data_IF_548917764763
#
_entry.id   IF_548917764763
#
_cell.length_a   1.000
_cell.length_b   1.000
_cell.length_c   1.000
_cell.angle_alpha   90.00
_cell.angle_beta   90.00
_cell.angle_gamma   90.00
#
_symmetry.space_group_name_H-M   'P 1'
#
loop_
_entity.id
_entity.type
_entity.pdbx_description
1 polymer ?
#
# COMPACT_ATOMS: atom_id res chain seq x y z
N UNK A 1 12.15 -53.49 5.85
CA UNK A 1 11.99 -52.41 4.72
C UNK A 1 12.15 -51.07 5.66
N UNK A 2 13.06 -50.11 5.57
CA UNK A 2 12.85 -49.42 6.39
C UNK A 2 12.63 -48.03 5.24
N UNK A 3 11.68 -47.45 5.43
CA UNK A 3 11.16 -46.16 4.82
C UNK A 3 11.85 -45.11 4.62
N UNK A 4 12.96 -44.69 3.83
CA UNK A 4 14.07 -43.28 4.11
C UNK A 4 12.74 -42.45 3.51
N UNK A 5 12.56 -41.49 4.24
CA UNK A 5 11.40 -40.46 3.86
C UNK A 5 12.37 -39.44 3.08
N UNK A 6 12.26 -38.59 1.70
CA UNK A 6 12.96 -38.19 1.48
C UNK A 6 12.88 -36.87 2.48
N UNK A 7 14.49 -36.28 2.47
CA UNK A 7 14.90 -34.93 2.92
C UNK A 7 14.01 -34.08 2.24
N UNK A 8 13.25 -32.91 2.68
CA UNK A 8 12.83 -31.78 1.87
C UNK A 8 13.99 -31.02 2.01
N UNK A 9 14.77 -31.09 0.88
CA UNK A 9 16.36 -30.01 0.79
C UNK A 9 15.31 -28.91 -0.09
N UNK A 10 14.66 -27.75 0.92
CA UNK A 10 14.51 -27.04 0.49
C UNK A 10 15.88 -26.26 0.79
N UNK A 11 16.80 -25.72 -0.27
CA UNK A 11 17.53 -24.85 -0.11
C UNK A 11 17.35 -23.71 0.36
N UNK A 12 17.89 -23.28 1.29
CA UNK A 12 17.24 -22.12 1.88
C UNK A 12 18.52 -21.00 1.31
N UNK A 13 18.49 -20.64 0.27
CA UNK A 13 19.47 -19.38 -0.13
C UNK A 13 19.57 -18.69 1.09
N UNK A 14 20.82 -18.25 1.51
CA UNK A 14 21.19 -17.24 2.69
C UNK A 14 20.64 -15.87 2.22
N UNK A 15 20.78 -15.33 2.94
CA UNK A 15 20.02 -13.59 2.26
C UNK A 15 21.29 -13.04 1.83
N UNK A 16 21.02 -11.92 0.46
CA UNK A 16 22.01 -10.94 0.41
C UNK A 16 22.23 -9.59 1.30
N UNK A 17 21.31 -9.93 1.92
CA UNK A 17 21.25 -8.56 2.89
C UNK A 17 20.40 -8.97 4.12
N UNK A 18 20.67 -8.56 5.46
CA UNK A 18 19.85 -8.86 6.56
C UNK A 18 19.85 -7.76 7.85
N UNK A 19 19.43 -6.97 8.46
CA UNK A 19 19.01 -6.23 9.74
C UNK A 19 17.95 -6.54 10.77
N UNK A 20 18.43 -6.04 11.90
CA UNK A 20 17.88 -6.05 12.82
C UNK A 20 17.36 -4.75 13.08
N UNK A 21 16.12 -4.52 12.98
CA UNK A 21 15.36 -2.98 13.38
C UNK A 21 14.89 -3.17 14.81
N UNK A 22 15.09 -2.23 15.53
CA UNK A 22 15.53 -1.98 16.71
C UNK A 22 14.00 -0.56 17.58
N UNK A 23 13.01 -0.75 16.81
CA UNK A 23 11.83 0.49 17.02
C UNK A 23 12.22 1.46 18.58
N UNK A 24 11.70 2.88 18.87
CA UNK A 24 12.11 3.09 19.48
C UNK A 24 10.74 2.82 20.04
N UNK A 25 9.54 2.21 19.97
CA UNK A 25 7.97 2.04 20.78
C UNK A 25 8.01 0.62 19.57
N UNK A 26 7.36 -0.61 20.50
CA UNK A 26 6.71 -1.22 19.86
C UNK A 26 5.66 -0.87 18.59
N UNK A 27 6.09 -1.60 17.49
CA UNK A 27 5.07 -1.36 16.30
C UNK A 27 4.57 -2.42 15.70
N UNK A 28 2.76 -2.64 15.71
CA UNK A 28 2.32 -3.20 15.25
C UNK A 28 2.59 -3.65 13.26
N UNK A 29 3.13 -4.83 13.25
CA UNK A 29 3.38 -4.92 11.86
C UNK A 29 2.36 -5.00 10.74
N UNK A 30 1.69 -5.61 11.80
CA UNK A 30 0.12 -6.60 10.54
C UNK A 30 -0.92 -4.96 10.05
N UNK A 31 -1.18 -4.31 11.40
CA UNK A 31 -1.86 -3.17 11.38
C UNK A 31 -1.06 -1.95 10.32
N UNK A 32 0.27 -1.72 10.53
CA UNK A 32 0.63 -0.56 9.79
C UNK A 32 1.24 -1.06 8.27
N UNK A 33 1.47 -1.77 7.98
CA UNK A 33 1.69 -2.45 6.28
C UNK A 33 0.54 -3.08 5.81
N UNK A 34 -0.39 -3.44 6.60
CA UNK A 34 -1.74 -4.05 5.73
C UNK A 34 -2.15 -3.51 4.89
N UNK A 35 -2.22 -1.95 4.78
CA UNK A 35 -2.44 -0.89 3.76
C UNK A 35 -1.93 -1.10 2.67
N UNK A 36 -0.52 -1.56 2.55
CA UNK A 36 0.30 -1.74 0.96
C UNK A 36 -0.48 -2.81 0.57
N UNK A 37 -1.05 -3.88 0.68
CA UNK A 37 -1.06 -5.52 0.28
C UNK A 37 -2.40 -4.81 -0.69
N UNK A 38 -2.98 -5.40 -2.06
CA UNK A 38 -3.61 -5.74 -2.68
C UNK A 38 -4.59 -6.92 -3.03
N UNK A 39 -5.25 -7.27 -1.57
CA UNK A 39 -5.71 -7.97 -1.39
C UNK A 39 -5.19 -9.57 -1.34
N UNK A 40 -5.62 -11.00 -1.04
CA UNK A 40 -5.10 -11.79 -0.71
C UNK A 40 -3.92 -12.59 -1.69
N UNK A 41 -4.28 -12.22 -3.18
CA UNK A 41 -3.54 -12.69 -4.21
C UNK A 41 -2.08 -11.30 -4.44
N UNK A 42 -2.23 -11.01 -3.87
CA UNK A 42 -0.77 -9.75 -4.56
C UNK A 42 0.10 -10.15 -4.70
N UNK A 43 0.84 -10.12 -5.59
CA UNK A 43 2.30 -10.82 -6.10
C UNK A 43 3.21 -10.10 -5.59
N UNK A 44 2.75 -8.30 -5.13
CA UNK A 44 3.99 -7.97 -4.48
C UNK A 44 3.99 -8.10 -2.90
N UNK A 45 2.86 -8.00 -2.56
CA UNK A 45 2.62 -8.82 -0.95
C UNK A 45 1.93 -10.18 -0.19
N UNK A 46 2.87 -10.46 0.36
CA UNK A 46 2.07 -11.94 0.90
C UNK A 46 2.45 -11.99 2.80
N UNK A 47 1.60 -12.61 3.20
CA UNK A 47 1.49 -12.68 4.73
C UNK A 47 1.75 -14.30 4.38
N UNK A 48 2.69 -14.76 5.79
CA UNK A 48 2.46 -15.85 6.30
C UNK A 48 2.67 -15.96 7.85
N UNK A 49 2.67 -17.14 8.48
CA UNK A 49 2.59 -17.42 10.11
C UNK A 49 4.09 -16.47 10.62
N UNK A 50 5.42 -16.63 9.43
CA UNK A 50 6.19 -15.33 10.00
C UNK A 50 6.98 -14.52 9.78
N UNK A 51 5.35 -13.74 9.16
CA UNK A 51 5.55 -12.13 8.77
C UNK A 51 5.18 -12.05 7.46
N UNK A 52 5.82 -11.09 6.62
CA UNK A 52 5.37 -10.46 5.60
C UNK A 52 6.53 -10.42 4.55
N UNK A 53 6.12 -10.85 3.20
CA UNK A 53 7.12 -10.58 1.78
C UNK A 53 6.53 -9.55 1.33
N UNK A 54 7.65 -8.57 0.94
CA UNK A 54 7.20 -7.77 -0.06
C UNK A 54 8.08 -7.78 -1.21
N UNK A 55 8.11 -7.48 -2.22
CA UNK A 55 8.44 -6.98 -3.57
C UNK A 55 8.94 -5.59 -4.01
N UNK A 56 10.18 -5.00 -4.24
CA UNK A 56 10.49 -3.78 -5.00
C UNK A 56 11.30 -4.08 -6.23
N UNK A 57 10.89 -2.55 -6.86
CA UNK A 57 11.96 -2.58 -8.13
C UNK A 57 12.61 -1.39 -7.29
N UNK A 58 13.60 -1.45 -6.76
CA UNK A 58 14.87 -0.37 -6.33
C UNK A 58 15.51 0.21 -7.54
N UNK A 59 16.15 1.46 -7.12
CA UNK A 59 17.07 2.07 -7.71
C UNK A 59 18.60 1.16 -8.08
N UNK A 60 19.14 -0.04 -7.70
CA UNK A 60 20.00 -0.81 -7.23
C UNK A 60 19.59 -2.63 -8.04
N UNK A 61 18.36 -2.40 -8.23
CA UNK A 61 17.49 -3.43 -8.87
C UNK A 61 15.96 -3.88 -8.28
N UNK A 62 15.96 -5.47 -8.57
CA UNK A 62 14.72 -5.96 -8.09
C UNK A 62 15.44 -6.66 -6.56
N UNK A 63 14.02 -6.65 -5.53
CA UNK A 63 14.36 -6.99 -4.48
C UNK A 63 13.22 -7.93 -3.91
N UNK A 64 13.54 -8.86 -3.27
CA UNK A 64 12.12 -9.74 -2.16
C UNK A 64 12.83 -9.06 -0.83
N UNK A 65 11.97 -8.56 0.00
CA UNK A 65 12.23 -8.17 1.49
C UNK A 65 11.22 -9.32 2.30
N UNK A 66 11.56 -9.81 3.32
CA UNK A 66 11.24 -10.54 4.55
C UNK A 66 11.01 -9.96 5.61
N UNK A 67 10.20 -9.27 6.12
CA UNK A 67 10.00 -8.48 7.26
C UNK A 67 9.06 -10.02 8.26
N UNK A 68 9.99 -10.13 9.40
CA UNK A 68 9.47 -11.13 10.79
C UNK A 68 8.73 -10.57 11.50
N UNK A 69 8.24 -11.20 11.91
CA UNK A 69 7.28 -10.86 13.05
C UNK A 69 8.35 -10.30 14.51
N UNK A 70 7.22 -9.42 14.87
CA UNK A 70 8.10 -8.97 16.20
C UNK A 70 8.41 -10.34 17.21
N UNK A 71 10.09 -9.95 17.58
CA UNK A 71 10.76 -10.64 18.78
C UNK A 71 10.06 -10.25 20.47
N UNK A 72 9.81 -10.87 21.13
CA UNK A 72 9.42 -10.08 22.34
C UNK A 72 9.65 -8.76 22.92
N UNK A 73 11.40 -9.06 23.19
CA UNK A 73 12.06 -7.46 23.33
C UNK A 73 11.12 -6.50 21.99
N UNK A 74 10.52 -6.42 20.86
CA UNK A 74 10.12 -5.57 20.07
C UNK A 74 11.03 -5.32 18.93
N UNK A 75 12.31 -6.06 18.67
CA UNK A 75 12.90 -6.02 18.05
C UNK A 75 12.43 -6.77 16.21
N UNK A 76 12.76 -6.42 14.62
CA UNK A 76 12.23 -6.91 14.06
C UNK A 76 13.43 -7.31 13.15
N UNK A 77 13.30 -8.71 12.88
CA UNK A 77 14.69 -8.64 11.99
C UNK A 77 13.95 -8.59 10.63
N UNK A 78 14.59 -8.55 9.42
CA UNK A 78 14.49 -8.10 8.06
C UNK A 78 15.31 -8.61 7.49
N UNK A 79 14.94 -9.44 6.49
CA UNK A 79 15.92 -10.15 5.00
C UNK A 79 15.58 -9.61 4.19
N UNK A 80 16.37 -9.75 3.07
CA UNK A 80 16.45 -9.35 1.39
C UNK A 80 17.07 -10.07 0.73
N UNK A 81 16.71 -10.26 -0.14
CA UNK A 81 17.18 -10.73 -1.59
C UNK A 81 17.34 -10.12 -3.06
N UNK A 82 18.08 -10.19 -3.81
CA UNK A 82 18.60 -9.55 -5.41
C UNK A 82 19.32 -8.40 -5.51
N UNK A 83 19.71 -7.92 -6.30
CA UNK A 83 20.22 -6.94 -6.55
C UNK A 83 20.07 -5.62 -5.25
N UNK A 84 19.06 -5.36 -5.44
CA UNK A 84 18.57 -4.05 -3.99
C UNK A 84 18.20 -4.90 -2.88
N UNK A 85 18.96 -5.57 -2.29
CA UNK A 85 18.63 -6.46 -1.22
C UNK A 85 19.28 -5.40 -0.20
N UNK A 86 20.56 -4.63 0.00
CA UNK A 86 21.02 -3.80 0.65
C UNK A 86 19.74 -2.33 0.95
N UNK A 87 19.32 -1.87 -0.53
CA UNK A 87 18.44 -0.88 -0.39
C UNK A 87 17.18 -1.40 0.55
N UNK A 88 16.74 -2.49 0.24
CA UNK A 88 15.61 -2.67 0.87
C UNK A 88 15.90 -3.28 2.21
N UNK A 89 16.58 -3.53 2.72
CA UNK A 89 17.27 -3.64 4.82
C UNK A 89 17.22 -1.85 5.11
N UNK A 90 17.58 -1.31 4.19
CA UNK A 90 17.64 -0.05 5.08
C UNK A 90 16.55 0.93 4.73
N UNK A 91 15.47 0.71 4.10
CA UNK A 91 14.62 1.38 4.26
C UNK A 91 13.54 0.66 5.11
N UNK A 92 13.86 -0.45 5.73
CA UNK A 92 12.72 -1.00 6.94
C UNK A 92 12.11 -0.13 8.16
N UNK A 93 13.57 0.71 8.53
CA UNK A 93 12.86 1.82 9.40
C UNK A 93 11.72 2.59 8.77
N UNK A 94 11.65 3.24 7.90
CA UNK A 94 11.15 4.45 7.05
C UNK A 94 9.89 3.21 7.03
N UNK A 95 9.81 2.26 6.64
CA UNK A 95 8.74 1.14 5.84
C UNK A 95 7.90 0.85 7.32
N UNK A 96 8.65 0.74 8.41
CA UNK A 96 7.84 0.88 9.57
C UNK A 96 7.53 2.19 10.57
N UNK A 97 7.51 3.42 9.98
CA UNK A 97 6.63 4.51 10.46
C UNK A 97 7.99 4.53 11.26
N UNK A 98 9.23 4.81 11.66
CA UNK A 98 10.27 5.58 12.11
C UNK A 98 9.93 6.97 12.11
N UNK A 99 9.61 6.96 11.26
CA UNK A 99 9.99 9.12 11.34
C UNK A 99 8.12 9.56 11.09
N UNK A 100 7.19 8.94 11.92
CA UNK A 100 5.95 9.18 11.83
C UNK A 100 5.28 9.25 13.07
N UNK A 101 5.24 10.33 13.58
CA UNK A 101 4.99 11.21 14.96
C UNK A 101 3.70 11.12 14.85
N UNK A 102 3.09 10.80 16.31
CA UNK A 102 1.50 10.95 16.54
C UNK A 102 1.55 11.73 17.82
N UNK A 103 2.70 12.39 18.42
CA UNK A 103 2.63 13.34 19.60
C UNK A 103 1.33 14.59 19.55
N UNK A 104 1.28 15.04 18.38
CA UNK A 104 0.59 16.01 18.42
C UNK A 104 -1.18 15.74 17.88
N UNK A 105 -1.31 14.47 17.79
CA UNK A 105 -2.89 13.94 17.51
C UNK A 105 -3.39 13.72 19.10
N UNK A 106 -4.25 14.64 19.58
CA UNK A 106 -5.34 14.68 20.52
C UNK A 106 -6.56 14.43 19.83
N UNK A 107 -6.83 12.72 20.48
CA UNK A 107 -8.20 12.12 19.89
C UNK A 107 -8.84 11.68 21.52
N UNK A 108 -8.50 12.50 22.57
CA UNK A 108 -9.14 12.41 23.72
C UNK A 108 -10.45 12.57 23.94
N UNK A 109 -10.84 13.08 23.04
CA UNK A 109 -12.79 13.80 23.04
C UNK A 109 -13.06 13.11 22.38
N UNK A 110 -12.83 12.11 21.57
CA UNK A 110 -13.88 11.35 20.97
C UNK A 110 -13.34 9.75 21.15
N UNK A 111 -14.88 9.02 21.79
CA UNK A 111 -14.34 7.68 22.96
C UNK A 111 -14.13 6.57 21.88
N UNK A 112 -14.41 6.10 20.60
CA UNK A 112 -13.96 5.47 19.59
C UNK A 112 -12.91 5.33 19.08
N UNK A 113 -12.42 7.17 18.75
CA UNK A 113 -10.73 7.44 18.36
C UNK A 113 -9.48 6.87 19.66
N UNK A 114 -10.25 7.75 20.80
CA UNK A 114 -9.62 7.50 21.95
C UNK A 114 -9.05 5.75 22.20
N UNK A 115 -10.41 4.83 22.40
CA UNK A 115 -10.23 3.47 22.24
C UNK A 115 -9.85 2.82 21.35
N UNK A 116 -9.63 3.34 20.34
CA UNK A 116 -8.88 2.52 19.07
C UNK A 116 -7.53 3.02 19.12
N UNK A 117 -6.77 4.03 19.05
CA UNK A 117 -5.55 4.41 19.98
C UNK A 117 -5.01 3.66 21.00
N UNK A 118 -5.65 3.54 22.32
CA UNK A 118 -5.16 2.59 22.92
C UNK A 118 -5.16 0.92 22.72
N UNK A 119 -6.52 -0.05 21.82
CA UNK A 119 -5.39 -0.77 21.07
C UNK A 119 -4.65 -0.95 20.15
N UNK A 120 -4.69 0.13 19.90
CA UNK A 120 -3.74 -0.19 18.57
C UNK A 120 -2.52 0.96 19.10
N UNK A 121 -1.40 0.89 19.74
CA UNK A 121 -0.42 1.52 20.34
C UNK A 121 1.05 1.79 19.11
N UNK A 122 0.88 0.68 18.84
CA UNK A 122 2.00 0.47 17.58
C UNK A 122 1.55 0.79 16.12
N UNK A 123 0.37 1.12 16.04
CA UNK A 123 0.33 1.42 14.56
C UNK A 123 0.79 2.54 14.11
N UNK A 124 1.63 2.46 12.97
CA UNK A 124 2.31 3.60 12.03
C UNK A 124 1.57 3.80 10.71
N UNK A 125 1.90 4.54 10.12
CA UNK A 125 1.45 4.92 8.73
C UNK A 125 3.16 4.57 8.12
N UNK A 126 2.58 3.89 6.91
CA UNK A 126 4.17 2.98 6.46
C UNK A 126 4.59 3.80 5.36
N UNK A 127 5.72 3.97 5.23
CA UNK A 127 6.46 4.78 4.25
C UNK A 127 6.89 3.90 2.97
N UNK A 128 6.82 3.72 1.83
CA UNK A 128 7.32 2.85 0.81
C UNK A 128 8.46 3.80 0.75
N UNK A 129 8.45 4.71 0.33
CA UNK A 129 9.32 5.74 -0.82
C UNK A 129 9.55 5.10 -2.07
N UNK A 130 8.49 4.51 -2.66
CA UNK A 130 8.31 3.97 -4.18
C UNK A 130 6.79 4.64 -4.15
N UNK A 131 7.25 5.76 -4.95
CA UNK A 131 5.80 6.57 -5.59
C UNK A 131 5.35 6.02 -7.13
N UNK A 132 6.05 5.41 -7.78
CA UNK A 132 5.41 4.52 -8.82
C UNK A 132 4.31 3.32 -8.54
N UNK A 133 5.10 2.65 -8.05
CA UNK A 133 4.56 1.51 -7.21
C UNK A 133 3.42 1.65 -5.67
N UNK A 134 3.05 2.84 -5.18
CA UNK A 134 1.85 3.43 -5.21
C UNK A 134 1.16 4.07 -6.33
N UNK A 135 1.54 4.64 -7.10
CA UNK A 135 0.44 5.45 -8.10
C UNK A 135 -0.15 4.61 -9.37
N UNK A 136 0.89 3.36 -9.78
CA UNK A 136 0.25 2.99 -11.32
C UNK A 136 -1.18 1.47 -10.75
N UNK A 137 -0.91 1.28 -9.74
CA UNK A 137 -2.14 0.54 -8.68
C UNK A 137 -3.05 1.46 -8.87
N UNK A 138 -2.74 2.54 -7.38
CA UNK A 138 -3.82 3.80 -7.48
C UNK A 138 -4.63 3.98 -8.94
N UNK A 139 -3.79 4.48 -9.76
CA UNK A 139 -4.72 4.64 -11.24
C UNK A 139 -5.68 3.39 -12.14
N UNK A 140 -5.07 1.88 -11.17
CA UNK A 140 -5.77 0.93 -11.73
C UNK A 140 -6.92 0.75 -11.02
N UNK A 141 -6.95 1.06 -9.77
CA UNK A 141 -8.22 0.95 -8.80
C UNK A 141 -9.25 2.06 -9.38
N UNK A 142 -8.98 3.12 -9.87
CA UNK A 142 -9.84 4.12 -9.71
C UNK A 142 -11.48 3.53 -10.86
N UNK A 143 -12.57 4.25 -9.76
CA UNK A 143 -13.71 3.40 -9.85
C UNK A 143 -14.52 2.22 -10.60
N UNK A 144 -13.62 1.07 -10.24
CA UNK A 144 -13.92 -0.48 -10.34
C UNK A 144 -14.10 -0.73 -8.29
N UNK A 145 -14.55 -1.85 -8.67
CA UNK A 145 -14.42 -3.00 -7.38
C UNK A 145 -12.71 -3.01 -6.96
N UNK A 146 -12.54 -3.29 -5.83
CA UNK A 146 -11.21 -3.74 -5.21
C UNK A 146 -10.87 -5.01 -5.51
N UNK A 147 -12.14 -5.85 -5.82
CA UNK A 147 -11.81 -7.52 -6.52
C UNK A 147 -11.77 -7.33 -7.85
N UNK A 148 -12.46 -6.29 -8.89
CA UNK A 148 -11.69 -6.19 -9.88
C UNK A 148 -10.15 -5.95 -10.15
N UNK A 149 -10.04 -4.65 -9.22
CA UNK A 149 -8.38 -3.99 -9.58
C UNK A 149 -7.61 -4.57 -8.91
N UNK A 150 -7.43 -5.48 -7.72
CA UNK A 150 -6.65 -6.91 -7.56
C UNK A 150 -6.75 -7.59 -8.40
N UNK A 151 -7.86 -8.20 -9.00
CA UNK A 151 -7.51 -8.99 -10.22
C UNK A 151 -6.59 -8.38 -11.30
N UNK A 152 -7.05 -7.56 -11.91
CA UNK A 152 -6.23 -6.91 -12.84
C UNK A 152 -4.58 -6.42 -12.81
N UNK A 153 -4.51 -5.98 -11.04
CA UNK A 153 -3.26 -5.82 -11.03
C UNK A 153 -2.10 -6.84 -11.20
N UNK A 154 -2.64 -8.19 -10.30
CA UNK A 154 -2.24 -9.24 -10.02
C UNK A 154 -1.96 -9.86 -11.42
N UNK A 155 -2.78 -9.91 -12.45
CA UNK A 155 -2.82 -9.94 -13.77
C UNK A 155 -1.78 -9.34 -14.28
N UNK A 156 -1.62 -8.16 -14.97
CA UNK A 156 -0.13 -7.53 -15.43
C UNK A 156 0.83 -8.25 -14.48
N UNK A 157 0.73 -7.68 -13.64
CA UNK A 157 2.34 -8.24 -12.90
C UNK A 157 2.55 -9.99 -13.43
N UNK A 158 1.70 -10.71 -13.44
CA UNK A 158 2.21 -12.53 -13.54
C UNK A 158 2.27 -12.45 -15.25
N UNK A 159 2.07 -11.43 -16.13
CA UNK A 159 2.27 -11.35 -17.64
C UNK A 159 3.71 -10.55 -17.62
N UNK A 160 3.66 -9.97 -17.11
CA UNK A 160 5.10 -8.60 -17.28
C UNK A 160 6.01 -7.76 -15.90
N UNK A 161 5.84 -8.70 -15.00
CA UNK A 161 6.30 -8.69 -13.74
C UNK A 161 7.44 -9.76 -13.68
N UNK A 162 8.73 -9.20 -13.27
CA UNK A 162 10.00 -10.06 -13.03
C UNK A 162 9.78 -10.98 -11.88
N UNK A 163 9.81 -12.45 -11.83
CA UNK A 163 10.13 -13.21 -10.48
C UNK A 163 11.48 -12.46 -9.38
N UNK A 164 10.19 -12.41 -8.44
CA UNK A 164 10.82 -12.18 -7.26
C UNK A 164 12.24 -12.97 -6.97
N UNK A 165 13.08 -12.10 -6.54
CA UNK A 165 14.19 -12.69 -6.05
C UNK A 165 14.38 -13.43 -4.71
N UNK A 166 14.99 -14.45 -4.31
CA UNK A 166 15.32 -15.04 -3.54
C UNK A 166 14.19 -16.49 -2.99
N UNK A 167 14.40 -17.32 -1.90
CA UNK A 167 13.15 -17.78 -1.62
C UNK A 167 12.33 -17.45 -1.53
N UNK A 168 11.35 -16.24 -2.08
CA UNK A 168 10.41 -15.76 -2.25
C UNK A 168 9.03 -16.69 -2.36
N UNK A 169 7.73 -16.92 -1.78
CA UNK A 169 6.65 -17.41 -1.94
C UNK A 169 6.19 -17.33 -3.13
N UNK A 170 5.77 -18.56 -4.03
CA UNK A 170 5.63 -18.91 -5.47
C UNK A 170 4.45 -17.98 -5.40
N UNK A 171 4.57 -17.24 -6.89
CA UNK A 171 3.30 -16.60 -7.74
C UNK A 171 4.06 -15.05 -7.27
N UNK A 172 4.82 -14.75 -5.98
CA UNK A 172 6.09 -13.40 -5.91
C UNK A 172 6.28 -12.69 -7.17
N UNK A 173 6.08 -10.92 -7.50
CA UNK A 173 6.51 -10.69 -9.30
C UNK A 173 7.12 -9.21 -8.47
N UNK A 174 8.30 -8.81 -8.93
CA UNK A 174 8.79 -7.45 -8.67
C UNK A 174 8.02 -6.90 -9.87
N UNK A 175 7.40 -5.42 -9.59
CA UNK A 175 6.97 -4.30 -10.92
C UNK A 175 7.68 -4.52 -11.75
N UNK A 176 7.33 -4.32 -13.29
CA UNK A 176 7.93 -3.84 -14.30
C UNK A 176 8.47 -2.82 -14.79
N UNK A 177 9.89 -2.82 -15.19
CA UNK A 177 10.63 -1.68 -15.42
C UNK A 177 9.65 -0.36 -16.15
N UNK A 178 10.00 0.64 -16.06
CA UNK A 178 9.42 1.71 -16.80
C UNK A 178 9.00 1.46 -18.34
N UNK A 179 10.15 0.95 -18.55
CA UNK A 179 10.51 0.27 -20.41
C UNK A 179 9.56 -0.82 -20.47
N UNK A 180 9.37 -1.56 -19.82
CA UNK A 180 8.13 -2.31 -19.42
C UNK A 180 6.78 -2.21 -19.51
N UNK A 181 6.94 -1.26 -18.34
CA UNK A 181 4.84 -0.89 -18.49
C UNK A 181 4.77 -0.04 -19.69
N UNK A 182 5.73 0.75 -20.02
CA UNK A 182 5.08 1.79 -21.49
C UNK A 182 5.29 0.81 -22.87
N UNK A 183 5.93 -0.28 -22.77
CA UNK A 183 5.64 -1.90 -23.99
C UNK A 183 4.33 -2.58 -23.56
N UNK A 184 3.75 -2.60 -22.78
CA UNK A 184 2.48 -2.89 -22.58
C UNK A 184 1.30 -2.84 -23.69
N UNK A 185 1.13 -3.88 -24.69
CA UNK A 185 -0.05 -2.82 -25.79
C UNK A 185 -1.42 -3.53 -24.78
N UNK A 186 -2.28 -1.97 -26.14
CA UNK A 186 -3.37 -1.71 -25.31
C UNK A 186 -4.60 -2.93 -25.02
N UNK A 187 -4.64 -4.17 -26.00
CA UNK A 187 -4.96 -5.21 -25.81
C UNK A 187 -4.58 -6.30 -24.49
N UNK A 188 -3.86 -6.08 -24.19
CA UNK A 188 -3.28 -6.65 -22.82
C UNK A 188 -3.76 -5.49 -21.59
N UNK A 189 -3.77 -4.40 -21.74
CA UNK A 189 -4.46 -3.63 -20.47
C UNK A 189 -6.01 -4.10 -20.69
N UNK A 190 -6.61 -4.12 -21.60
CA UNK A 190 -8.13 -4.66 -21.94
C UNK A 190 -8.19 -6.31 -21.43
N UNK A 191 -7.17 -6.81 -21.78
CA UNK A 191 -7.72 -8.00 -21.55
C UNK A 191 -6.85 -8.68 -19.94
N UNK A 192 -6.45 -7.45 -19.09
CA UNK A 192 -6.23 -7.35 -18.08
C UNK A 192 -7.56 -7.09 -16.90
N UNK A 193 -8.48 -6.16 -17.46
CA UNK A 193 -9.57 -5.51 -16.94
C UNK A 193 -9.23 -4.25 -17.15
N UNK A 194 -8.45 -3.35 -17.24
CA UNK A 194 -7.99 -2.22 -17.18
C UNK A 194 -8.53 -1.62 -18.52
N UNK A 195 -9.64 -0.12 -18.27
CA UNK A 195 -10.06 0.23 -19.26
C UNK A 195 -9.17 1.08 -20.38
N UNK A 196 -9.34 1.68 -21.33
CA UNK A 196 -8.78 2.90 -21.45
C UNK A 196 -8.29 3.60 -21.27
N UNK A 197 -9.29 4.36 -20.43
CA UNK A 197 -8.67 5.86 -19.43
C UNK A 197 -8.07 5.59 -18.72
N UNK A 198 -8.12 4.48 -17.59
CA UNK A 198 -7.22 4.17 -16.71
C UNK A 198 -5.94 3.73 -17.66
N UNK A 199 -5.72 2.91 -18.67
CA UNK A 199 -4.46 2.67 -19.03
C UNK A 199 -3.73 3.72 -19.29
N UNK A 200 -4.26 4.56 -20.42
CA UNK A 200 -4.10 6.50 -20.76
C UNK A 200 -3.16 7.30 -19.59
N UNK A 201 -4.12 6.46 -18.65
CA UNK A 201 -3.24 7.63 -17.34
C UNK A 201 -2.49 6.93 -16.82
N UNK A 202 -2.14 5.77 -16.76
CA UNK A 202 -0.73 5.08 -16.51
C UNK A 202 -0.05 5.73 -17.34
N UNK A 203 0.11 5.33 -18.72
CA UNK A 203 0.72 5.71 -19.65
C UNK A 203 1.33 7.24 -19.60
N UNK A 204 0.71 8.04 -19.30
CA UNK A 204 0.56 9.55 -19.11
C UNK A 204 2.02 9.47 -17.74
N UNK A 205 1.35 9.02 -16.66
CA UNK A 205 2.49 9.11 -15.59
C UNK A 205 3.91 8.58 -16.07
N UNK A 206 4.00 7.03 -16.92
CA UNK A 206 5.18 6.53 -17.11
C UNK A 206 5.84 7.74 -18.15
N UNK A 207 5.08 8.42 -19.30
CA UNK A 207 5.78 9.34 -19.76
C UNK A 207 6.80 10.40 -18.89
N UNK A 208 6.17 11.01 -17.60
CA UNK A 208 6.91 11.90 -16.91
C UNK A 208 7.41 10.88 -15.20
N UNK A 209 7.54 9.76 -15.26
CA UNK A 209 7.57 9.18 -14.43
C UNK A 209 9.11 9.76 -13.54
N UNK A 210 10.24 9.71 -13.94
CA UNK A 210 11.42 10.06 -13.81
C UNK A 210 11.39 11.68 -12.96
N UNK A 211 10.94 12.27 -13.95
CA UNK A 211 10.26 13.67 -13.67
C UNK A 211 9.79 14.22 -12.17
N UNK A 212 8.43 13.34 -11.94
CA UNK A 212 7.11 13.18 -11.08
C UNK A 212 7.95 13.00 -9.98
N UNK A 213 9.16 11.86 -10.23
CA UNK A 213 9.52 11.01 -8.95
C UNK A 213 10.53 12.15 -7.95
N UNK A 214 11.16 13.06 -9.07
CA UNK A 214 12.20 13.93 -8.54
C UNK A 214 10.89 15.10 -8.28
N UNK A 215 10.04 15.58 -8.27
CA UNK A 215 9.48 16.44 -8.13
C UNK A 215 8.49 16.25 -6.46
N UNK A 216 7.92 15.13 -6.69
CA UNK A 216 7.68 14.91 -5.14
C UNK A 216 8.98 14.49 -4.47
N UNK A 217 9.56 14.01 -4.72
CA UNK A 217 10.80 14.11 -3.57
C UNK A 217 11.80 15.77 -3.10
N UNK A 218 11.53 16.31 -3.96
CA UNK A 218 12.06 17.35 -3.64
C UNK A 218 11.00 18.30 -3.34
N UNK A 219 9.90 18.31 -3.12
CA UNK A 219 8.76 19.01 -2.07
C UNK A 219 8.79 19.12 -0.92
N UNK A 220 8.93 20.36 -0.45
CA UNK A 220 9.01 21.17 0.30
C UNK A 220 8.09 20.60 1.40
N UNK A 221 6.41 20.19 1.04
CA UNK A 221 5.50 19.96 1.61
C UNK A 221 4.96 18.89 0.97
N UNK A 222 4.62 17.50 1.42
CA UNK A 222 3.51 16.44 1.42
C UNK A 222 2.13 17.11 0.29
N UNK A 223 1.60 18.32 0.65
CA UNK A 223 0.56 19.14 -0.34
C UNK A 223 1.59 19.61 -1.24
N UNK A 224 1.85 20.09 -2.02
CA UNK A 224 3.35 20.54 -3.05
C UNK A 224 3.49 18.79 -4.02
N UNK A 225 3.80 18.30 -3.28
CA UNK A 225 4.01 16.75 -3.61
C UNK A 225 2.41 16.19 -4.47
N UNK A 226 2.04 16.19 -3.63
CA UNK A 226 0.31 15.95 -4.48
C UNK A 226 0.00 16.71 -5.21
N UNK A 227 0.51 17.98 -5.39
CA UNK A 227 -0.17 19.07 -6.57
C UNK A 227 0.71 18.32 -7.64
N UNK A 228 2.02 18.19 -7.55
CA UNK A 228 2.68 17.89 -8.69
C UNK A 228 2.37 16.15 -8.82
N UNK A 229 1.28 15.51 -8.24
CA UNK A 229 0.90 13.80 -8.77
C UNK A 229 -0.32 14.68 -9.56
N UNK A 230 -1.18 15.54 -9.35
CA UNK A 230 -2.34 15.86 -9.73
C UNK A 230 -2.16 17.19 -11.37
N UNK A 231 -0.90 17.22 -11.44
CA UNK A 231 -0.43 18.06 -13.31
C UNK A 231 -0.45 16.64 -14.27
N UNK A 232 -1.19 15.82 -13.91
CA UNK A 232 -0.74 14.40 -14.65
C UNK A 232 -2.27 14.41 -15.20
N UNK A 233 -2.07 14.21 -16.48
CA UNK A 233 -3.82 13.63 -16.95
C UNK A 233 -3.92 12.51 -16.34
N UNK A 234 -5.54 12.52 -16.04
CA UNK A 234 -5.74 11.19 -15.10
C UNK A 234 -5.29 11.02 -13.55
N UNK A 235 -5.20 11.39 -12.66
CA UNK A 235 -4.51 11.50 -11.56
C UNK A 235 -5.22 12.95 -10.93
N UNK A 236 -5.98 12.19 -9.77
CA UNK A 236 -7.23 13.10 -9.50
C UNK A 236 -6.87 12.93 -8.04
N UNK A 237 -7.27 13.87 -6.97
CA UNK A 237 -6.90 14.10 -5.53
C UNK A 237 -7.30 12.84 -4.60
N UNK A 238 -8.43 11.93 -5.13
CA UNK A 238 -8.24 10.22 -4.79
C UNK A 238 -7.23 9.45 -5.25
N UNK A 239 -6.60 9.33 -6.37
CA UNK A 239 -5.02 8.87 -6.65
C UNK A 239 -4.29 9.56 -5.96
N UNK A 240 -3.98 10.58 -6.08
CA UNK A 240 -2.66 11.64 -4.97
C UNK A 240 -2.87 10.71 -3.91
N UNK A 241 -4.06 10.74 -2.75
CA UNK A 241 -3.69 10.57 -1.78
C UNK A 241 -3.79 9.14 -1.60
N UNK A 242 -4.64 8.03 -2.17
CA UNK A 242 -4.37 6.58 -1.54
C UNK A 242 -2.55 6.52 -2.02
N UNK A 243 -1.99 7.34 -3.16
CA UNK A 243 -0.23 7.18 -3.51
C UNK A 243 0.48 7.68 -2.57
N UNK A 244 -0.31 8.77 -2.05
CA UNK A 244 1.32 9.52 -0.58
C UNK A 244 1.10 9.21 0.59
N UNK A 245 -0.32 8.09 0.87
CA UNK A 245 -0.75 7.82 2.03
C UNK A 245 0.24 6.40 2.17
N UNK A 246 0.69 5.73 0.88
CA UNK A 246 1.17 4.61 1.19
C UNK A 246 2.84 4.93 0.89
N UNK A 247 3.16 6.03 -0.23
CA UNK A 247 4.23 6.01 -0.31
C UNK A 247 5.51 7.38 0.03
N UNK A 248 4.79 8.08 1.38
CA UNK A 248 5.29 9.25 1.94
C UNK A 248 4.35 9.45 3.16
N UNK A 249 4.05 8.42 3.61
CA UNK A 249 2.89 7.87 5.03
C UNK A 249 2.31 9.59 5.02
N UNK A 250 1.61 9.93 4.18
CA UNK A 250 0.79 11.54 3.98
C UNK A 250 -0.02 11.27 5.62
N UNK A 251 -0.11 12.32 6.56
CA UNK A 251 -0.87 12.04 7.78
C UNK A 251 -2.32 12.33 7.42
N UNK A 252 -2.07 13.21 6.80
CA UNK A 252 -3.58 14.23 6.79
C UNK A 252 -4.59 14.09 5.54
N UNK A 253 -3.41 13.67 4.24
CA UNK A 253 -4.47 13.33 2.75
C UNK A 253 -5.09 12.18 3.18
N UNK A 254 -6.57 12.41 2.79
CA UNK A 254 -7.95 11.54 3.22
C UNK A 254 -8.12 11.32 1.34
N UNK A 255 -8.90 10.10 1.22
CA UNK A 255 -9.10 10.05 -0.36
C UNK A 255 -10.60 10.90 -0.55
N UNK A 256 -10.41 11.75 -0.65
CA UNK A 256 -11.77 12.14 -1.06
C UNK A 256 -12.35 11.57 -2.43
N UNK A 257 -13.44 11.07 -2.57
CA UNK A 257 -14.31 10.49 -3.40
C UNK A 257 -14.19 8.89 -3.63
N UNK A 258 -13.49 8.26 -2.50
CA UNK A 258 -14.08 6.99 -1.94
C UNK A 258 -15.38 6.88 -2.28
N UNK A 259 -15.69 5.74 -2.69
CA UNK A 259 -17.39 5.53 -2.57
C UNK A 259 -17.54 4.84 -1.33
N UNK A 260 -17.16 4.88 -0.31
CA UNK A 260 -17.05 4.21 0.75
C UNK A 260 -16.88 4.92 2.29
N UNK A 261 -15.63 5.55 2.01
CA UNK A 261 -15.12 6.49 2.97
C UNK A 261 -15.69 7.44 3.60
N UNK A 262 -16.54 7.93 2.88
CA UNK A 262 -17.04 9.42 3.57
C UNK A 262 -18.65 8.59 4.68
N UNK A 263 -19.29 7.39 3.97
CA UNK A 263 -20.08 6.75 4.87
C UNK A 263 -19.57 6.29 6.05
N UNK A 264 -18.45 5.83 6.15
CA UNK A 264 -17.55 4.78 6.74
C UNK A 264 -17.42 5.59 8.13
N UNK A 265 -16.43 6.79 7.37
CA UNK A 265 -16.14 7.91 8.84
C UNK A 265 -17.42 8.68 9.63
N UNK A 266 -18.63 8.98 8.58
CA UNK A 266 -19.75 9.67 9.55
C UNK A 266 -20.48 8.56 10.53
N UNK A 267 -20.61 7.53 9.99
CA UNK A 267 -21.39 6.30 10.55
C UNK A 267 -20.62 6.31 11.77
N UNK A 268 -19.71 6.46 12.04
CA UNK A 268 -18.09 5.95 12.73
C UNK A 268 -17.95 6.93 14.12
N UNK A 269 -18.71 7.95 13.33
CA UNK A 269 -17.75 9.48 14.53
C UNK A 269 -19.28 9.97 15.09
N UNK A 270 -20.28 9.80 14.33
CA UNK A 270 -22.00 10.67 14.86
C UNK A 270 -22.91 9.48 14.19
N UNK A 271 -22.72 7.91 13.64
CA UNK A 271 -23.60 7.13 13.63
C UNK A 271 -24.85 7.71 12.78
N UNK A 272 -24.28 8.01 11.62
CA UNK A 272 -25.11 8.64 10.10
C UNK A 272 -24.32 8.74 8.98
N UNK A 273 -24.63 8.40 7.80
CA UNK A 273 -23.75 8.45 6.82
C UNK A 273 -23.66 10.40 6.49
N UNK A 274 -22.71 10.46 5.73
CA UNK A 274 -22.16 11.78 5.68
C UNK A 274 -21.59 11.50 3.84
N UNK A 275 -21.77 13.09 3.30
CA UNK A 275 -20.89 12.49 1.51
C UNK A 275 -19.34 13.57 2.40
N UNK A 276 -18.23 13.78 0.74
CA UNK A 276 -17.08 14.36 1.15
C UNK A 276 -16.45 15.40 2.02
N UNK A 277 -18.01 16.31 1.49
CA UNK A 277 -17.52 17.74 2.09
C UNK A 277 -18.07 17.51 3.88
N UNK A 278 -19.37 16.73 4.09
CA UNK A 278 -19.07 16.50 6.04
C UNK A 278 -18.33 15.62 6.47
N UNK A 279 -17.71 14.49 5.53
CA UNK A 279 -16.02 14.10 5.82
C UNK A 279 -15.63 14.96 6.53
N UNK A 280 -15.26 15.76 5.35
CA UNK A 280 -14.15 16.68 5.21
C UNK A 280 -14.42 17.85 6.95
N UNK A 281 -15.32 18.35 7.16
CA UNK A 281 -15.78 18.68 8.07
C UNK A 281 -15.85 18.01 9.78
N UNK A 282 -16.22 17.02 9.59
CA UNK A 282 -16.15 16.00 10.46
C UNK A 282 -14.30 15.42 10.89
N UNK A 283 -13.66 15.95 9.81
CA UNK A 283 -12.50 15.45 10.03
C UNK A 283 -11.71 16.73 10.94
N UNK A 284 -12.08 18.07 10.51
CA UNK A 284 -11.37 19.39 10.56
C UNK A 284 -10.83 19.54 12.00
N UNK A 285 -11.08 18.93 13.15
CA UNK A 285 -10.79 19.10 14.49
C UNK A 285 -9.59 18.06 14.29
N UNK A 286 -9.10 17.76 13.78
CA UNK A 286 -7.63 16.42 13.43
C UNK A 286 -6.64 16.87 12.30
N UNK A 287 -6.91 17.97 11.30
CA UNK A 287 -6.60 18.95 10.78
C UNK A 287 -4.62 18.53 10.94
N UNK A 288 -4.21 17.81 9.85
CA UNK A 288 -3.05 17.40 9.96
C UNK A 288 -2.27 16.36 9.91
N UNK A 289 -3.74 15.60 10.88
CA UNK A 289 -3.35 13.85 11.43
C UNK A 289 -5.18 13.54 10.84
N UNK A 290 -5.60 13.73 9.40
CA UNK A 290 -6.82 13.52 9.27
C UNK A 290 -6.83 12.13 8.65
N UNK A 291 -5.79 11.73 7.88
CA UNK A 291 -5.70 10.31 7.59
C UNK A 291 -5.28 9.17 8.76
N UNK A 292 -4.39 9.72 9.57
CA UNK A 292 -4.01 8.88 10.80
C UNK A 292 -5.84 8.53 11.64
N UNK A 293 -6.93 9.69 11.79
CA UNK A 293 -7.95 9.52 12.18
C UNK A 293 -8.42 8.06 11.63
N UNK A 294 -8.70 8.34 10.14
CA UNK A 294 -9.10 7.06 9.06
C UNK A 294 -8.51 5.96 9.45
N UNK A 295 -7.05 6.14 9.85
CA UNK A 295 -6.62 4.55 10.32
C UNK A 295 -7.09 4.10 11.92
N UNK A 296 -7.17 5.05 12.24
CA UNK A 296 -7.77 5.03 13.77
C UNK A 296 -9.74 4.41 13.94
N UNK A 297 -10.04 4.68 13.02
CA UNK A 297 -11.28 4.33 12.67
C UNK A 297 -11.29 3.26 11.99
N UNK A 298 -10.58 2.92 11.12
CA UNK A 298 -10.74 1.26 10.63
C UNK A 298 -9.75 0.19 11.35
N UNK A 299 -8.64 0.42 12.10
CA UNK A 299 -9.10 0.02 12.90
C UNK A 299 -9.29 -0.21 14.69
N UNK A 300 -10.48 0.41 14.38
CA UNK A 300 -11.39 0.19 15.74
C UNK A 300 -12.18 -0.66 16.07
N UNK A 301 -12.75 -1.55 14.96
CA UNK A 301 -13.04 -2.68 14.91
C UNK A 301 -15.04 -2.27 14.43
N UNK A 302 -14.91 -0.95 14.42
CA UNK A 302 -16.16 -0.99 13.52
C UNK A 302 -16.63 -1.48 12.45
N UNK A 303 -17.93 -1.66 12.16
CA UNK A 303 -18.68 -2.58 11.24
C UNK A 303 -19.99 -1.66 11.08
N UNK A 304 -20.23 -1.81 9.95
CA UNK A 304 -20.99 -0.86 8.89
C UNK A 304 -22.45 -2.40 9.44
N UNK A 305 -23.61 -1.48 10.37
CA UNK A 305 -24.78 -2.67 9.71
C UNK A 305 -24.80 -2.46 8.46
N UNK A 306 -24.70 -3.82 7.27
CA UNK A 306 -24.99 -3.96 6.22
C UNK A 306 -26.40 -3.79 5.99
N UNK A 307 -26.91 -2.55 4.82
CA UNK A 307 -28.24 -2.43 4.26
C UNK A 307 -27.71 -1.88 2.72
N UNK A 308 -28.13 -3.04 1.81
CA UNK A 308 -27.62 -2.73 0.43
C UNK A 308 -27.67 -4.15 -0.15
N UNK A 309 -27.98 -4.35 -1.36
CA UNK A 309 -27.55 -5.30 -1.97
C UNK A 309 -26.34 -5.20 -3.12
N UNK A 310 -25.05 -6.23 -3.04
CA UNK A 310 -24.15 -5.74 -3.69
C UNK A 310 -24.14 -5.62 -5.39
N UNK A 311 -23.11 -4.45 -5.59
CA UNK A 311 -22.88 -4.03 -6.53
C UNK A 311 -22.70 -5.33 -7.74
N UNK A 312 -23.46 -5.17 -8.71
CA UNK A 312 -22.92 -6.06 -9.61
C UNK A 312 -21.54 -6.14 -10.27
N UNK A 313 -20.91 -7.33 -10.28
CA UNK A 313 -19.63 -6.91 -11.15
C UNK A 313 -19.73 -6.52 -12.97
N UNK A 314 -19.53 -6.10 -13.24
CA UNK A 314 -19.78 -5.97 -15.07
C UNK A 314 -18.68 -5.93 -15.67
N UNK A 315 -18.59 -7.48 -16.45
CA UNK A 315 -17.75 -7.91 -17.02
C UNK A 315 -17.63 -7.00 -18.50
N UNK A 316 -16.30 -6.30 -18.76
CA UNK A 316 -16.00 -5.93 -19.96
C UNK A 316 -15.03 -6.40 -20.70
N UNK A 317 -14.63 -7.39 -20.51
CA UNK A 317 -13.52 -8.39 -20.84
C UNK A 317 -13.90 -8.69 -22.54
N UNK A 318 -15.22 -8.42 -23.10
CA UNK A 318 -15.62 -8.66 -24.49
C UNK A 318 -15.98 -7.65 -25.24
N UNK A 319 -16.21 -6.24 -24.27
CA UNK A 319 -16.41 -5.28 -25.11
C UNK A 319 -14.94 -4.22 -25.95
#
# INVERSE_FOLDING_TARGET
>A
MTAVLPAASGSHALPDAETVYRPAVAIDVPATLGLLGRGPYDPTTQWDLGGVWRTWRTPHGPATLRIHRPARDGSIRATAWGPGAAWAVDAVPALLGRDDDWSGLDVSGHPLLRGSLHRNPGLRLARTGRLLEALLPAIIEQRVTSLEAYRSWARLLRWYGEPAPGPAPEGMRVVPTIEQWRGIPSWDWHRAGVDPRRARAVQAVLVVATSLERAAERAETLAAAADALRTVPGVGQWTAAETLQRSHAHPDLVSVGDYHLAHYVGEALIGRRVDDDGMLELLEPWAGHRQRVVRLILASGFRFERRGPRMTVQDHRWH
#
